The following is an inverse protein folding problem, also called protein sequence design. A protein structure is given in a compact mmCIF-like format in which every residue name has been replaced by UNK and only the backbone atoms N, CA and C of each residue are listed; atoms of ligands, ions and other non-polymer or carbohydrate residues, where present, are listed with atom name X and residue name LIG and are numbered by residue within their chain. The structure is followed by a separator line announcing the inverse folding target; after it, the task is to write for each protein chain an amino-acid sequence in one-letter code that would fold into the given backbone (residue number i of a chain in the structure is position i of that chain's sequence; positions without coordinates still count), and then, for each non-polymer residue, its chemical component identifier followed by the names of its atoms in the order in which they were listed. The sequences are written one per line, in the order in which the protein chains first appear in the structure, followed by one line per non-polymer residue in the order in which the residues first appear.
data_IF_280943399903
#
_entry.id   IF_280943399903
#
_cell.length_a   1.000
_cell.length_b   1.000
_cell.length_c   1.000
_cell.angle_alpha   90.00
_cell.angle_beta   90.00
_cell.angle_gamma   90.00
#
_symmetry.space_group_name_H-M   'P 1'
#
loop_
_entity.id
_entity.type
_entity.pdbx_description
1 polymer ?
#
# COMPACT_ATOMS: atom_id res chain seq x y z
N UNK A 1 -17.52 1.82 -13.16
CA UNK A 1 -16.84 2.91 -13.35
C UNK A 1 -17.26 4.44 -13.92
N UNK A 2 -17.77 4.24 -14.42
CA UNK A 2 -18.68 5.73 -14.78
C UNK A 2 -19.46 6.43 -13.26
N UNK A 3 -20.04 5.71 -12.96
CA UNK A 3 -20.57 5.97 -11.36
C UNK A 3 -19.82 6.78 -10.15
N UNK A 4 -18.30 6.28 -10.49
CA UNK A 4 -17.41 6.30 -9.69
C UNK A 4 -16.10 7.62 -10.37
N UNK A 5 -16.64 8.24 -11.59
CA UNK A 5 -15.89 9.27 -12.31
C UNK A 5 -14.80 8.43 -12.78
N UNK A 6 -14.35 7.44 -13.45
CA UNK A 6 -13.08 6.90 -13.56
C UNK A 6 -13.01 6.80 -14.94
N UNK A 7 -13.70 7.07 -15.71
CA UNK A 7 -13.93 7.47 -16.97
C UNK A 7 -13.73 8.79 -17.58
N UNK A 8 -12.52 8.97 -18.59
CA UNK A 8 -13.11 10.20 -19.13
C UNK A 8 -12.91 9.97 -20.89
N UNK A 9 -14.65 10.48 -21.43
CA UNK A 9 -14.73 9.96 -22.65
C UNK A 9 -15.11 8.57 -22.62
N UNK A 10 -13.97 7.77 -24.20
CA UNK A 10 -13.48 7.03 -24.11
C UNK A 10 -12.34 5.91 -23.54
N UNK A 11 -11.88 6.61 -22.40
CA UNK A 11 -10.51 6.98 -21.58
C UNK A 11 -10.89 6.50 -20.42
N UNK A 12 -9.87 5.20 -19.98
CA UNK A 12 -9.82 5.37 -17.96
C UNK A 12 -8.81 6.66 -17.53
N UNK A 13 -9.25 6.98 -16.33
CA UNK A 13 -8.21 8.01 -15.77
C UNK A 13 -7.76 7.03 -15.06
N UNK A 14 -6.73 8.22 -14.35
CA UNK A 14 -5.50 7.92 -13.42
C UNK A 14 -5.61 7.13 -12.31
N UNK A 15 -6.54 7.95 -12.08
CA UNK A 15 -7.46 7.09 -10.72
C UNK A 15 -7.95 5.41 -10.97
N UNK A 16 -8.80 5.54 -12.24
CA UNK A 16 -8.94 4.37 -12.54
C UNK A 16 -7.94 3.42 -12.49
N UNK A 17 -6.70 3.46 -13.00
CA UNK A 17 -5.43 3.02 -13.68
C UNK A 17 -4.76 2.34 -11.93
N UNK A 18 -4.96 3.66 -11.15
CA UNK A 18 -4.31 3.17 -9.96
C UNK A 18 -5.16 2.12 -8.66
N UNK A 19 -6.57 2.75 -8.85
CA UNK A 19 -7.29 2.00 -8.18
C UNK A 19 -7.42 -0.03 -8.47
N UNK A 20 -7.29 0.01 -10.14
CA UNK A 20 -7.57 -1.10 -10.56
C UNK A 20 -6.80 -1.87 -11.10
N UNK A 21 -5.70 -1.38 -11.48
CA UNK A 21 -4.23 -1.88 -12.16
C UNK A 21 -3.54 -2.75 -11.69
N UNK A 22 -3.25 -4.16 -12.35
CA UNK A 22 -2.63 -5.33 -11.49
C UNK A 22 -1.48 -4.45 -11.19
N UNK A 23 -0.51 -3.40 -11.89
CA UNK A 23 0.51 -3.20 -11.89
C UNK A 23 0.69 -1.61 -11.72
N UNK A 24 -0.01 -0.87 -11.39
CA UNK A 24 0.27 0.97 -11.69
C UNK A 24 1.82 1.65 -11.82
N UNK A 25 2.67 1.32 -10.99
CA UNK A 25 4.08 1.13 -11.12
C UNK A 25 4.81 1.81 -12.54
N UNK A 26 3.70 0.88 -13.36
CA UNK A 26 4.36 1.09 -14.81
C UNK A 26 4.08 2.37 -15.41
N UNK A 27 3.17 2.79 -14.98
CA UNK A 27 2.15 4.67 -15.37
C UNK A 27 2.85 5.28 -14.08
N UNK A 28 2.65 5.02 -13.27
CA UNK A 28 2.98 6.06 -12.05
C UNK A 28 4.00 5.15 -11.42
N UNK A 29 5.08 6.36 -11.35
CA UNK A 29 6.44 5.65 -10.66
C UNK A 29 5.89 5.74 -9.07
N UNK A 30 6.62 5.07 -8.20
CA UNK A 30 6.39 5.14 -6.77
C UNK A 30 4.86 4.61 -6.55
N UNK A 31 3.89 4.22 -7.24
CA UNK A 31 2.25 4.03 -7.10
C UNK A 31 2.35 2.54 -5.89
N UNK A 32 3.76 2.95 -4.67
CA UNK A 32 3.85 1.44 -3.58
C UNK A 32 3.57 2.40 -2.04
N UNK A 33 3.61 1.28 -1.19
CA UNK A 33 3.51 1.84 0.51
C UNK A 33 4.89 1.13 1.12
N UNK A 34 5.57 2.15 1.64
CA UNK A 34 6.57 1.02 2.30
C UNK A 34 6.39 1.42 4.02
N UNK A 35 6.23 0.41 4.98
CA UNK A 35 5.87 0.43 6.18
C UNK A 35 7.13 0.66 6.70
N UNK A 36 7.70 1.16 7.76
CA UNK A 36 8.82 0.59 9.09
C UNK A 36 8.57 0.44 10.46
N UNK A 37 9.33 -0.17 10.64
CA UNK A 37 9.15 -0.34 12.28
C UNK A 37 10.32 0.36 13.10
N UNK A 38 10.23 1.18 14.16
CA UNK A 38 11.17 1.98 14.64
C UNK A 38 11.34 1.83 16.06
N UNK A 39 12.65 1.37 16.11
CA UNK A 39 13.02 1.36 17.86
C UNK A 39 13.23 2.20 19.15
N UNK A 40 13.74 3.37 17.86
CA UNK A 40 13.79 5.04 17.85
C UNK A 40 13.35 5.71 17.29
N UNK A 41 13.48 7.09 17.12
CA UNK A 41 13.15 7.68 15.90
C UNK A 41 14.18 7.57 15.10
N UNK A 42 15.64 7.29 15.42
CA UNK A 42 16.01 7.14 14.16
C UNK A 42 16.48 5.66 13.31
N UNK A 43 16.35 4.59 14.51
CA UNK A 43 16.85 3.32 14.36
C UNK A 43 15.45 2.06 13.45
N UNK A 44 15.80 2.61 12.53
CA UNK A 44 14.55 1.29 11.37
C UNK A 44 15.10 -0.50 11.84
N UNK A 45 14.54 -1.06 12.95
CA UNK A 45 14.51 -2.38 12.66
C UNK A 45 13.96 -3.34 11.27
N UNK A 46 12.95 -2.95 11.43
CA UNK A 46 12.51 -3.31 9.91
C UNK A 46 11.84 -2.91 8.50
N UNK A 47 11.40 -3.30 7.40
CA UNK A 47 10.57 -2.49 6.43
C UNK A 47 10.24 -3.38 6.05
N UNK A 48 8.56 -3.15 5.46
CA UNK A 48 7.63 -3.57 4.02
C UNK A 48 7.38 -3.22 3.16
N UNK A 49 7.65 -3.36 2.08
CA UNK A 49 7.19 -2.72 0.71
C UNK A 49 5.83 -3.34 0.24
N UNK A 50 4.47 -2.48 -0.11
CA UNK A 50 3.67 -3.34 -0.12
C UNK A 50 3.22 -2.56 -2.09
N UNK A 51 2.63 -3.33 -2.71
CA UNK A 51 2.88 -2.98 -4.49
C UNK A 51 1.71 -3.58 -4.91
N UNK A 52 1.16 -3.41 -5.70
CA UNK A 52 -0.08 -3.69 -6.31
C UNK A 52 -1.51 -2.30 -6.73
N UNK A 53 -2.90 -2.47 -6.82
CA UNK A 53 -3.07 -1.70 -6.95
C UNK A 53 -3.59 -1.45 -5.67
N UNK A 54 -4.01 0.58 -5.68
CA UNK A 54 -4.37 0.99 -4.34
C UNK A 54 -5.09 0.12 -3.56
N UNK A 55 -6.09 -0.58 -4.07
CA UNK A 55 -7.46 -1.11 -3.41
C UNK A 55 -6.43 -2.58 -2.54
N UNK A 56 -5.78 -3.54 -3.44
CA UNK A 56 -4.69 -4.98 -2.56
C UNK A 56 -3.92 -4.10 -1.92
N UNK A 57 -3.18 -3.14 -1.90
CA UNK A 57 -2.52 -2.22 -0.96
C UNK A 57 -3.34 -2.15 0.05
N UNK A 58 -4.46 -1.06 0.46
CA UNK A 58 -5.05 -1.20 1.96
C UNK A 58 -4.83 -2.71 2.44
N UNK A 59 -6.17 -3.43 2.14
CA UNK A 59 -6.26 -4.37 1.91
C UNK A 59 -5.06 -5.34 2.89
N UNK A 60 -3.71 -5.09 2.08
CA UNK A 60 -2.49 -5.98 2.86
C UNK A 60 -2.15 -4.54 3.77
N UNK A 61 -2.21 -3.45 3.74
CA UNK A 61 -1.41 -2.76 4.63
C UNK A 61 -1.85 -2.70 6.40
N UNK A 62 -3.16 -3.02 5.68
CA UNK A 62 -4.08 -3.53 7.17
C UNK A 62 -4.24 -4.84 7.93
N UNK A 63 -3.64 -5.92 6.99
CA UNK A 63 -3.14 -7.02 7.59
C UNK A 63 -1.27 -6.68 7.87
N UNK A 64 -0.70 -6.42 7.57
CA UNK A 64 0.35 -6.32 7.63
C UNK A 64 0.64 -5.87 9.59
N UNK A 65 0.25 -4.48 9.22
CA UNK A 65 -0.05 -3.33 10.72
C UNK A 65 -0.09 -4.70 11.19
N UNK A 66 -1.62 -4.61 11.42
CA UNK A 66 -2.17 -5.78 12.38
C UNK A 66 -1.34 -7.03 13.04
N UNK A 67 -0.92 -7.99 11.94
CA UNK A 67 0.05 -9.30 12.27
C UNK A 67 1.12 -9.11 12.63
N UNK A 68 2.34 -8.25 12.39
CA UNK A 68 3.75 -7.50 12.10
C UNK A 68 4.03 -6.62 13.25
N UNK A 69 3.27 -5.46 12.89
CA UNK A 69 3.32 -4.22 13.66
C UNK A 69 3.15 -3.99 14.86
N UNK A 70 1.88 -4.52 15.33
CA UNK A 70 0.54 -4.81 16.43
C UNK A 70 1.12 -5.58 17.26
N UNK A 71 1.50 -7.03 16.84
CA UNK A 71 1.24 -7.93 17.93
C UNK A 71 2.99 -7.53 19.08
N UNK A 72 2.62 -7.34 19.69
CA UNK A 72 3.33 -7.18 21.16
C UNK A 72 4.15 -7.79 20.76
N UNK A 73 6.08 -7.28 21.21
CA UNK A 73 7.03 -8.23 21.50
C UNK A 73 6.68 -8.75 22.52
N UNK A 74 6.79 -10.46 22.39
CA UNK A 74 6.75 -10.97 23.37
C UNK A 74 8.65 -11.13 23.51
N UNK A 75 8.47 -10.91 25.04
CA UNK A 75 9.73 -10.32 25.92
C UNK A 75 9.73 -11.35 27.00
N UNK A 76 10.97 -12.16 26.86
CA UNK A 76 11.57 -13.30 28.07
C UNK A 76 11.85 -12.33 29.16
N UNK A 77 11.56 -12.12 30.42
CA UNK A 77 12.64 -11.53 31.48
C UNK A 77 13.04 -12.83 31.54
#
# INVERSE_FOLDING_TARGET
MEKLHLVNGSYLTNAAMLLFSKDPEKWQLGAYVKIGYFETDADLLYQDEIHGSILEQIDKIVEVVYLKYMKAKITYD
#
